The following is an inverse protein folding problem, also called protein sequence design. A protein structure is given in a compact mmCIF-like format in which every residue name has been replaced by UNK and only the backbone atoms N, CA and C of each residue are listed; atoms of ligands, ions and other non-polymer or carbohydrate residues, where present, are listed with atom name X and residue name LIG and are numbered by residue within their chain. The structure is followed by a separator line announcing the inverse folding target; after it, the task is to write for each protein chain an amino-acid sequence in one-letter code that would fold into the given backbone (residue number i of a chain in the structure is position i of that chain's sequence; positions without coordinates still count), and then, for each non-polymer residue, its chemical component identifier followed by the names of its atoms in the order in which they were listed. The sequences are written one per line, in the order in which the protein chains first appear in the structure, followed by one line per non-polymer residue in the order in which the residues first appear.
data_IF_082007059757
#
_entry.id   IF_082007059757
#
_cell.length_a   1.000
_cell.length_b   1.000
_cell.length_c   1.000
_cell.angle_alpha   90.00
_cell.angle_beta   90.00
_cell.angle_gamma   90.00
#
_symmetry.space_group_name_H-M   'P 1'
#
loop_
_entity.id
_entity.type
_entity.pdbx_description
1 polymer ?
#
# COMPACT_ATOMS: atom_id res chain seq x y z
N UNK A 1 -7.21 81.62 -54.56
CA UNK A 1 -6.39 81.08 -53.44
C UNK A 1 -6.61 80.12 -52.31
N UNK A 2 -7.49 79.94 -52.48
CA UNK A 2 -8.67 78.90 -51.48
C UNK A 2 -8.52 77.60 -51.43
N UNK A 3 -8.05 77.27 -52.57
CA UNK A 3 -8.26 75.52 -52.60
C UNK A 3 -6.67 75.15 -52.20
N UNK A 4 -5.62 75.59 -52.23
CA UNK A 4 -4.61 74.57 -51.64
C UNK A 4 -4.50 74.67 -50.09
N UNK A 5 -5.65 75.48 -49.52
CA UNK A 5 -5.33 75.40 -47.90
C UNK A 5 -6.40 73.80 -47.38
N UNK A 6 -7.05 73.86 -48.04
CA UNK A 6 -7.96 72.61 -47.53
C UNK A 6 -7.33 71.33 -47.76
N UNK A 7 -6.57 71.07 -48.94
CA UNK A 7 -5.85 69.79 -49.63
C UNK A 7 -4.50 70.03 -48.42
N UNK A 8 -4.40 70.30 -47.69
CA UNK A 8 -2.92 70.34 -47.03
C UNK A 8 -3.62 69.97 -45.68
N UNK A 9 -4.96 70.52 -45.14
CA UNK A 9 -5.69 70.06 -43.97
C UNK A 9 -6.05 68.43 -44.14
N UNK A 10 -6.78 68.23 -44.97
CA UNK A 10 -7.09 66.68 -44.98
C UNK A 10 -5.86 65.75 -45.01
N UNK A 11 -4.48 65.89 -45.91
CA UNK A 11 -3.84 65.35 -45.93
C UNK A 11 -3.21 65.06 -44.40
N UNK A 12 -2.88 66.45 -43.82
CA UNK A 12 -2.19 66.23 -42.35
C UNK A 12 -3.40 65.47 -41.32
N UNK A 13 -4.60 65.79 -41.69
CA UNK A 13 -5.31 64.37 -40.84
C UNK A 13 -5.45 63.31 -40.98
N UNK A 14 -5.39 62.64 -42.20
CA UNK A 14 -4.96 60.89 -42.35
C UNK A 14 -3.86 60.72 -41.92
N UNK A 15 -2.77 61.48 -41.79
CA UNK A 15 -1.45 61.02 -41.49
C UNK A 15 -1.06 61.09 -40.21
N UNK A 16 -2.33 61.92 -39.60
CA UNK A 16 -2.37 61.71 -37.64
C UNK A 16 -3.32 60.77 -37.44
N UNK A 17 -4.16 60.75 -37.93
CA UNK A 17 -5.12 59.13 -38.08
C UNK A 17 -4.06 57.87 -38.04
N UNK A 18 -3.29 57.58 -38.99
CA UNK A 18 -2.65 56.71 -38.98
C UNK A 18 -1.41 56.32 -38.81
N UNK A 19 -0.90 57.39 -37.82
CA UNK A 19 0.24 57.22 -36.81
C UNK A 19 -0.89 56.59 -35.58
N UNK A 20 -1.63 57.11 -35.72
CA UNK A 20 -2.66 56.98 -33.73
C UNK A 20 -3.00 55.14 -34.20
N UNK A 21 -3.47 55.14 -35.88
CA UNK A 21 -4.14 53.29 -35.66
C UNK A 21 -2.30 52.64 -35.38
N UNK A 22 -1.26 52.67 -35.88
CA UNK A 22 0.00 52.56 -35.93
C UNK A 22 0.41 52.11 -34.49
N UNK A 23 0.32 53.31 -33.58
CA UNK A 23 0.90 53.53 -32.14
C UNK A 23 -0.12 52.40 -31.33
N UNK A 24 -1.33 52.55 -31.81
CA UNK A 24 -2.33 51.73 -31.46
C UNK A 24 -2.19 50.27 -30.87
N UNK A 25 -2.08 49.48 -32.47
CA UNK A 25 -1.73 48.46 -32.88
C UNK A 25 -0.54 47.98 -32.36
N UNK A 26 0.49 48.82 -32.27
CA UNK A 26 1.69 48.28 -31.72
C UNK A 26 1.96 48.30 -30.16
N UNK A 27 0.82 49.03 -29.01
CA UNK A 27 0.84 48.63 -27.86
C UNK A 27 0.06 47.10 -27.30
N UNK A 28 -0.97 47.15 -28.55
CA UNK A 28 -1.61 45.76 -28.16
C UNK A 28 -0.59 45.00 -28.36
N UNK A 29 -0.04 44.76 -29.49
CA UNK A 29 0.85 43.46 -29.58
C UNK A 29 2.02 43.35 -28.51
N UNK A 30 2.65 44.16 -27.51
CA UNK A 30 3.08 44.04 -26.98
C UNK A 30 3.01 43.63 -25.44
N UNK A 31 1.67 44.36 -25.08
CA UNK A 31 0.99 43.91 -23.86
C UNK A 31 0.73 42.40 -24.12
N UNK A 32 0.24 41.26 -25.14
CA UNK A 32 -0.24 40.16 -24.84
C UNK A 32 1.03 39.18 -24.93
N UNK A 33 2.02 39.38 -25.46
CA UNK A 33 3.43 39.24 -25.35
C UNK A 33 4.30 38.70 -24.16
N UNK A 34 3.88 39.72 -23.12
CA UNK A 34 4.31 39.68 -21.67
C UNK A 34 3.61 38.49 -21.01
N UNK A 35 2.45 38.57 -20.95
CA UNK A 35 1.35 37.24 -20.38
C UNK A 35 1.70 36.45 -20.61
N UNK A 36 1.91 36.01 -21.85
CA UNK A 36 2.06 33.94 -22.57
C UNK A 36 3.65 33.83 -21.81
N UNK A 37 4.41 34.57 -21.85
CA UNK A 37 5.92 34.35 -21.54
C UNK A 37 6.02 34.06 -19.32
N UNK A 38 5.11 34.86 -18.79
CA UNK A 38 4.79 34.48 -17.13
C UNK A 38 4.12 33.23 -16.95
N UNK A 39 3.16 33.25 -17.59
CA UNK A 39 2.05 31.64 -17.65
C UNK A 39 2.94 30.35 -17.80
N UNK A 40 3.85 30.63 -18.62
CA UNK A 40 4.92 29.42 -19.36
C UNK A 40 6.59 28.61 -18.09
N UNK A 41 6.50 30.08 -17.40
CA UNK A 41 7.56 30.16 -16.87
C UNK A 41 7.18 29.40 -15.41
N UNK A 42 5.66 29.60 -15.19
CA UNK A 42 5.65 29.40 -13.67
C UNK A 42 4.91 27.94 -13.95
N UNK A 43 4.07 28.09 -14.99
CA UNK A 43 4.11 25.95 -15.49
C UNK A 43 5.45 25.02 -15.38
N UNK A 44 6.42 25.68 -16.51
CA UNK A 44 7.38 25.10 -16.04
C UNK A 44 8.19 25.24 -14.73
N UNK A 45 7.98 25.67 -13.95
CA UNK A 45 8.41 25.58 -12.47
C UNK A 45 7.86 25.29 -11.63
N UNK A 46 6.25 24.91 -11.49
CA UNK A 46 5.49 23.53 -11.03
C UNK A 46 5.83 22.51 -11.49
N UNK A 47 6.33 21.93 -12.92
CA UNK A 47 6.58 20.73 -13.06
C UNK A 47 7.77 20.26 -12.34
N UNK A 48 8.77 20.97 -12.53
CA UNK A 48 10.06 21.05 -12.15
C UNK A 48 9.45 20.74 -10.46
N UNK A 49 9.25 21.28 -9.80
CA UNK A 49 8.83 20.59 -8.45
C UNK A 49 8.15 19.55 -8.51
N UNK A 50 6.63 19.36 -9.17
CA UNK A 50 6.35 17.71 -8.93
C UNK A 50 7.82 16.92 -9.08
N UNK A 51 8.22 16.92 -10.18
CA UNK A 51 9.09 15.95 -10.81
C UNK A 51 9.92 15.73 -9.07
N UNK A 52 10.12 17.07 -8.71
CA UNK A 52 11.13 16.80 -7.49
C UNK A 52 10.63 16.37 -6.15
N UNK A 53 9.35 16.55 -6.03
CA UNK A 53 8.45 15.84 -4.86
C UNK A 53 8.12 15.04 -5.41
N UNK A 54 7.92 13.79 -6.62
CA UNK A 54 7.93 12.28 -6.98
C UNK A 54 8.83 11.89 -6.50
N UNK A 55 10.38 12.52 -7.40
CA UNK A 55 11.66 11.61 -7.00
C UNK A 55 11.82 11.61 -5.72
N UNK A 56 11.44 12.37 -4.54
CA UNK A 56 11.65 12.55 -3.43
C UNK A 56 10.88 11.64 -2.72
N UNK A 57 9.92 11.29 -3.00
CA UNK A 57 8.62 10.49 -2.34
C UNK A 57 8.81 8.69 -2.70
N UNK A 58 9.72 8.73 -3.99
CA UNK A 58 10.32 7.45 -4.41
C UNK A 58 11.53 7.00 -3.94
N UNK A 59 12.19 7.84 -3.73
CA UNK A 59 13.42 7.61 -2.69
C UNK A 59 13.66 7.31 -1.38
N UNK A 60 12.64 8.10 -0.47
CA UNK A 60 11.65 8.07 0.73
C UNK A 60 11.62 6.53 1.03
N UNK A 61 10.37 5.66 -0.17
CA UNK A 61 9.87 4.86 -0.22
C UNK A 61 10.70 4.01 -0.13
N UNK A 62 11.58 3.78 -1.30
CA UNK A 62 12.97 2.86 -1.34
C UNK A 62 13.96 2.95 0.25
N UNK A 63 14.09 3.97 0.74
CA UNK A 63 14.59 4.01 2.41
C UNK A 63 14.04 3.62 3.00
N UNK A 64 12.48 3.52 3.19
CA UNK A 64 12.19 2.91 4.47
C UNK A 64 11.88 1.52 4.44
N UNK A 65 11.62 1.07 2.86
CA UNK A 65 11.75 -0.51 2.34
C UNK A 65 13.24 -0.81 2.99
N UNK A 66 14.49 -0.27 2.71
CA UNK A 66 15.47 -0.54 2.88
C UNK A 66 15.97 -0.76 4.43
N UNK A 67 15.91 0.14 5.12
CA UNK A 67 15.46 0.08 6.55
C UNK A 67 14.73 -0.74 7.49
N UNK A 68 13.95 -0.91 7.05
CA UNK A 68 13.00 -2.15 7.37
C UNK A 68 13.54 -3.21 7.23
N UNK A 69 14.21 -3.44 6.67
CA UNK A 69 14.84 -4.80 6.39
C UNK A 69 15.32 -5.57 7.41
N UNK A 70 16.01 -4.14 8.26
CA UNK A 70 16.68 -5.01 9.49
C UNK A 70 16.24 -4.45 10.72
N UNK A 71 15.30 -3.10 10.38
CA UNK A 71 14.29 -2.25 11.61
C UNK A 71 12.86 -2.70 11.81
N UNK A 72 12.41 -3.39 13.21
CA UNK A 72 11.28 -3.22 13.56
C UNK A 72 10.75 -2.39 12.72
N UNK A 73 9.28 -2.36 12.46
CA UNK A 73 8.22 -1.49 12.54
C UNK A 73 7.55 -1.06 13.28
N UNK A 74 7.69 0.36 14.18
CA UNK A 74 7.00 0.69 15.30
C UNK A 74 5.78 0.51 15.07
N UNK A 75 4.90 0.83 14.07
CA UNK A 75 3.58 1.04 13.72
C UNK A 75 3.65 0.34 12.34
N UNK A 76 2.25 0.09 11.86
CA UNK A 76 1.99 -0.08 10.21
C UNK A 76 0.42 0.77 9.64
N UNK A 77 0.62 0.85 8.38
CA UNK A 77 -0.39 1.76 7.78
C UNK A 77 -1.80 1.62 8.34
N UNK A 78 -1.83 0.51 8.51
CA UNK A 78 -3.38 0.02 9.06
C UNK A 78 -3.63 0.00 10.88
N UNK A 79 -2.42 -0.16 11.52
CA UNK A 79 -2.79 0.46 12.89
C UNK A 79 -2.75 1.83 13.01
N UNK A 80 -1.94 2.64 11.82
CA UNK A 80 -2.14 4.20 11.89
C UNK A 80 -4.04 4.12 11.40
N UNK A 81 -4.59 3.68 10.29
CA UNK A 81 -5.34 3.87 9.96
C UNK A 81 -6.60 3.31 11.14
N UNK A 82 -6.41 2.10 11.95
CA UNK A 82 -7.30 1.97 13.04
C UNK A 82 -7.99 2.97 14.15
N UNK A 83 -6.46 3.41 14.30
CA UNK A 83 -6.51 4.39 15.23
C UNK A 83 -6.87 5.67 15.16
N UNK A 84 -6.83 6.63 13.88
CA UNK A 84 -7.26 7.51 13.38
C UNK A 84 -8.94 7.35 12.86
N UNK A 85 -9.24 6.20 12.93
CA UNK A 85 -10.75 5.97 12.23
C UNK A 85 -11.33 6.44 14.03
N UNK A 86 -10.59 5.44 15.02
CA UNK A 86 -11.25 5.35 16.16
C UNK A 86 -11.43 7.03 16.70
N UNK A 87 -10.49 7.70 16.53
CA UNK A 87 -10.63 9.00 17.14
C UNK A 87 -11.68 9.23 16.39
N UNK A 88 -11.83 10.02 15.11
CA UNK A 88 -12.71 10.58 14.03
C UNK A 88 -14.05 10.02 14.55
N UNK A 89 -14.09 8.54 15.14
CA UNK A 89 -15.46 8.25 15.44
C UNK A 89 -15.47 8.83 17.27
N UNK A 90 -14.82 9.42 17.65
CA UNK A 90 -15.02 9.45 19.14
C UNK A 90 -14.77 8.29 20.13
N UNK A 91 -14.28 7.25 19.45
CA UNK A 91 -14.24 5.97 19.98
C UNK A 91 -12.79 6.03 20.98
N UNK A 92 -12.89 5.00 21.91
CA UNK A 92 -11.82 4.77 22.51
C UNK A 92 -11.31 3.57 21.91
N UNK A 93 -10.12 3.47 21.14
CA UNK A 93 -9.12 1.67 20.98
C UNK A 93 -7.96 1.52 21.49
N UNK A 94 -7.69 0.22 21.87
CA UNK A 94 -6.74 -0.26 22.86
C UNK A 94 -6.36 -1.23 20.77
N UNK A 95 -5.08 -0.58 21.09
CA UNK A 95 -4.56 -1.29 19.93
C UNK A 95 -3.04 -2.23 20.89
N UNK A 96 -3.02 -3.29 20.68
CA UNK A 96 -2.03 -4.56 21.23
C UNK A 96 -1.51 -4.75 20.09
N UNK A 97 -0.04 -4.97 20.26
CA UNK A 97 1.28 -4.72 19.72
C UNK A 97 2.62 -4.73 20.22
N UNK A 98 2.78 -6.25 19.72
CA UNK A 98 4.60 -6.51 20.62
C UNK A 98 5.22 -6.99 19.59
N UNK A 99 5.99 -6.56 19.38
CA UNK A 99 7.06 -7.12 18.07
C UNK A 99 7.84 -7.98 19.18
N UNK A 100 8.25 -9.20 17.89
CA UNK A 100 9.18 -10.67 18.46
C UNK A 100 10.13 -10.69 17.67
N UNK A 101 11.30 -11.21 17.49
CA UNK A 101 12.47 -11.43 16.45
C UNK A 101 11.86 -12.79 16.16
N UNK A 102 12.21 -13.08 14.98
CA UNK A 102 12.29 -14.51 14.07
C UNK A 102 12.26 -15.48 14.85
N UNK A 103 13.48 -15.53 15.93
CA UNK A 103 13.79 -16.99 17.13
C UNK A 103 13.11 -16.67 17.63
N UNK A 104 12.28 -16.08 18.25
CA UNK A 104 11.02 -15.64 19.04
C UNK A 104 9.80 -15.69 19.24
N UNK A 105 9.51 -16.92 17.38
CA UNK A 105 8.36 -17.23 16.89
C UNK A 105 8.46 -18.79 16.76
N UNK A 106 7.70 -19.51 17.11
CA UNK A 106 7.49 -20.69 17.38
C UNK A 106 7.30 -20.91 15.46
N UNK A 107 8.05 -22.41 15.00
CA UNK A 107 7.82 -22.27 13.92
C UNK A 107 6.80 -22.96 13.22
N UNK A 108 5.58 -23.17 13.74
CA UNK A 108 4.24 -23.44 13.15
C UNK A 108 3.56 -22.88 13.23
N UNK A 109 3.45 -20.88 13.79
CA UNK A 109 3.19 -20.13 13.44
C UNK A 109 3.84 -19.69 11.93
N UNK A 110 4.57 -19.85 11.47
CA UNK A 110 5.31 -18.60 9.94
C UNK A 110 4.49 -20.59 9.14
N UNK A 111 4.80 -21.79 9.19
CA UNK A 111 4.13 -22.38 8.45
C UNK A 111 2.43 -22.48 8.26
N UNK A 112 1.85 -22.39 9.35
CA UNK A 112 0.49 -21.96 9.68
C UNK A 112 -0.51 -20.71 8.76
N UNK A 113 0.65 -19.75 9.08
CA UNK A 113 0.22 -18.34 7.56
C UNK A 113 0.85 -19.00 6.37
N UNK A 114 1.74 -20.22 5.78
CA UNK A 114 1.84 -20.11 4.68
C UNK A 114 0.83 -21.50 4.29
N UNK A 115 0.60 -22.21 5.21
CA UNK A 115 -0.42 -23.24 4.84
C UNK A 115 -1.65 -22.68 4.45
N UNK A 116 -2.47 -21.61 4.96
CA UNK A 116 -3.61 -20.52 5.17
C UNK A 116 -4.39 -19.50 4.10
N UNK A 117 -2.93 -18.72 3.65
CA UNK A 117 -2.59 -17.63 2.89
C UNK A 117 -1.64 -18.22 1.31
N UNK A 118 -0.73 -18.69 1.30
CA UNK A 118 -0.10 -18.81 0.23
C UNK A 118 1.01 -19.65 0.50
N UNK A 119 0.77 -20.71 -0.18
CA UNK A 119 1.12 -22.19 -0.47
C UNK A 119 2.79 -21.80 -1.11
N UNK A 120 2.44 -21.31 -2.13
CA UNK A 120 3.89 -21.61 -3.35
C UNK A 120 4.74 -20.15 -2.42
N UNK A 121 4.71 -19.31 -1.16
CA UNK A 121 5.27 -18.15 -0.50
C UNK A 121 6.93 -18.31 -0.85
N UNK A 122 7.28 -19.82 -0.89
CA UNK A 122 8.87 -19.58 -0.76
C UNK A 122 8.96 -19.68 -2.04
N UNK A 123 8.32 -19.88 -3.21
CA UNK A 123 8.99 -20.44 -4.81
C UNK A 123 8.55 -19.22 -5.36
N UNK A 124 7.89 -18.39 -5.06
CA UNK A 124 7.34 -17.30 -6.19
C UNK A 124 8.26 -16.08 -5.47
N UNK A 125 7.98 -14.90 -6.49
CA UNK A 125 8.88 -13.42 -6.11
C UNK A 125 7.55 -12.34 -6.07
N UNK A 126 6.74 -12.82 -5.08
CA UNK A 126 5.64 -11.43 -4.29
C UNK A 126 4.14 -11.72 -5.26
N UNK A 127 4.20 -12.67 -6.80
CA UNK A 127 3.14 -12.98 -7.16
C UNK A 127 2.55 -14.20 -7.72
N UNK A 128 1.95 -14.46 -6.85
CA UNK A 128 1.28 -16.17 -7.10
C UNK A 128 0.23 -16.06 -8.78
N UNK A 129 1.67 -16.41 -9.92
CA UNK A 129 0.34 -15.96 -10.94
C UNK A 129 -0.54 -17.76 -11.16
N UNK A 130 0.58 -18.33 -11.01
CA UNK A 130 -0.44 -19.64 -10.92
C UNK A 130 -1.74 -19.70 -9.71
N UNK A 131 -1.71 -19.11 -8.67
CA UNK A 131 -2.90 -19.33 -7.85
C UNK A 131 -3.77 -17.99 -7.84
N UNK A 132 -3.10 -17.11 -8.98
CA UNK A 132 -4.31 -16.56 -9.53
C UNK A 132 -5.02 -17.04 -10.38
N UNK A 133 -4.63 -17.52 -11.41
CA UNK A 133 -5.11 -18.29 -12.64
C UNK A 133 -6.29 -18.88 -12.33
N UNK A 134 -6.31 -19.87 -11.41
CA UNK A 134 -6.57 -20.98 -10.55
C UNK A 134 -7.85 -20.59 -9.78
N UNK A 135 -7.46 -18.89 -9.53
CA UNK A 135 -8.95 -18.62 -8.65
C UNK A 135 -10.03 -17.97 -9.83
N UNK A 136 -9.32 -17.23 -11.13
CA UNK A 136 -10.10 -16.53 -12.27
C UNK A 136 -10.79 -17.67 -12.47
N UNK A 137 -10.13 -18.88 -13.55
CA UNK A 137 -10.95 -20.07 -13.39
C UNK A 137 -12.09 -20.80 -12.34
N UNK A 138 -11.75 -20.55 -11.36
CA UNK A 138 -13.25 -21.35 -10.24
C UNK A 138 -13.75 -19.65 -10.33
N UNK A 139 -13.77 -18.46 -10.76
CA UNK A 139 -14.77 -17.60 -10.47
C UNK A 139 -15.67 -17.93 -11.81
N UNK A 140 -15.11 -17.63 -13.40
CA UNK A 140 -15.83 -18.52 -14.45
C UNK A 140 -16.56 -19.87 -14.03
N UNK A 141 -16.33 -20.62 -13.24
CA UNK A 141 -17.09 -21.46 -12.79
C UNK A 141 -18.22 -21.22 -11.67
N UNK A 142 -18.27 -20.24 -11.22
CA UNK A 142 -19.77 -19.43 -10.52
C UNK A 142 -19.01 -19.58 -9.41
N UNK A 143 -17.74 -20.07 -8.84
CA UNK A 143 -17.59 -20.32 -7.34
C UNK A 143 -16.19 -18.36 -6.92
N UNK A 144 -16.63 -18.56 -5.91
CA UNK A 144 -16.27 -17.22 -5.30
C UNK A 144 -14.98 -16.87 -5.43
N UNK A 145 -14.43 -15.92 -5.78
CA UNK A 145 -13.10 -15.70 -6.02
C UNK A 145 -12.35 -15.23 -4.37
N UNK A 146 -11.55 -16.31 -4.11
CA UNK A 146 -10.26 -16.35 -2.58
C UNK A 146 -9.03 -16.25 -2.92
N UNK A 147 -8.71 -15.83 -1.88
CA UNK A 147 -7.14 -16.14 -1.61
C UNK A 147 -6.51 -16.00 -2.54
N UNK A 148 -6.33 -14.65 -3.81
CA UNK A 148 -5.06 -14.93 -4.81
C UNK A 148 -4.22 -13.19 -4.09
N UNK A 149 -4.25 -13.64 -2.70
CA UNK A 149 -3.26 -12.23 -2.57
C UNK A 149 -1.73 -12.81 -1.80
N UNK A 150 -0.90 -12.72 -2.16
CA UNK A 150 0.67 -13.21 -1.69
C UNK A 150 0.83 -12.92 -0.16
N UNK A 151 1.41 -13.60 0.35
CA UNK A 151 1.74 -13.23 1.71
C UNK A 151 2.31 -11.75 1.65
N UNK A 152 3.40 -11.36 0.87
CA UNK A 152 4.61 -10.63 0.54
C UNK A 152 3.66 -9.25 0.19
N UNK A 153 2.06 -9.21 -0.68
CA UNK A 153 1.62 -8.12 -1.26
C UNK A 153 0.12 -7.76 0.19
N UNK A 154 0.12 -9.01 1.02
CA UNK A 154 -0.22 -8.31 2.27
C UNK A 154 0.55 -7.44 3.04
N UNK A 155 1.99 -8.19 3.24
CA UNK A 155 3.07 -6.73 3.90
C UNK A 155 2.95 -5.68 3.62
N UNK A 156 2.90 -5.53 2.34
CA UNK A 156 3.24 -4.65 1.45
C UNK A 156 2.30 -3.48 1.63
N UNK A 157 0.56 -3.82 1.89
CA UNK A 157 -0.40 -3.40 2.23
C UNK A 157 -0.24 -3.02 3.67
N UNK A 158 -0.15 -3.88 4.87
CA UNK A 158 -0.46 -4.05 5.82
C UNK A 158 0.27 -2.46 6.16
N UNK A 159 1.88 -2.82 6.24
CA UNK A 159 3.31 -1.65 6.77
C UNK A 159 2.90 -0.44 6.02
N UNK A 160 2.69 -0.59 4.80
CA UNK A 160 2.80 1.11 3.57
C UNK A 160 1.78 1.85 3.51
N UNK A 161 0.06 0.75 3.56
CA UNK A 161 -1.08 1.27 2.64
C UNK A 161 -2.08 1.43 3.81
N UNK A 162 -3.09 1.32 3.38
CA UNK A 162 -4.49 1.68 4.06
C UNK A 162 -5.16 0.17 3.79
N UNK A 163 -6.65 0.03 4.79
CA UNK A 163 -7.37 -0.93 4.07
C UNK A 163 -8.12 -0.82 2.91
N UNK A 164 -8.55 0.08 2.76
CA UNK A 164 -9.51 0.65 1.37
C UNK A 164 -9.61 0.05 0.27
N UNK A 165 -10.31 0.10 -0.46
CA UNK A 165 -10.26 -0.09 -1.89
C UNK A 165 -10.19 0.64 -3.08
N UNK A 166 -9.19 0.31 -3.99
CA UNK A 166 -8.78 1.80 -5.07
C UNK A 166 -7.93 0.79 -6.20
N UNK A 167 -7.75 1.21 -7.06
CA UNK A 167 -7.15 0.72 -8.28
C UNK A 167 -5.70 1.38 -7.79
N UNK A 168 -5.51 2.80 -7.50
CA UNK A 168 -4.19 3.28 -6.96
C UNK A 168 -3.69 2.64 -5.80
N UNK A 169 -4.55 2.20 -5.19
CA UNK A 169 -3.69 1.63 -4.10
C UNK A 169 -3.50 0.41 -4.26
N UNK A 170 -4.23 -0.47 -4.73
CA UNK A 170 -3.60 -2.08 -5.62
C UNK A 170 -2.26 -1.53 -6.35
N UNK A 171 -2.63 -0.54 -6.95
CA UNK A 171 -0.99 -0.31 -7.87
C UNK A 171 0.53 0.29 -6.80
N UNK A 172 0.46 0.69 -5.74
CA UNK A 172 0.84 1.07 -4.90
C UNK A 172 1.41 -0.20 -4.01
N UNK A 173 0.63 -1.22 -3.69
CA UNK A 173 0.21 -2.54 -3.74
C UNK A 173 1.43 -3.14 -3.88
N UNK A 174 1.30 -3.60 -5.08
CA UNK A 174 2.34 -4.09 -6.19
C UNK A 174 3.65 -3.52 -6.20
N UNK A 175 3.85 -2.14 -6.57
CA UNK A 175 4.90 -1.25 -6.23
C UNK A 175 5.71 -1.30 -4.88
N UNK A 176 5.32 -1.78 -3.36
CA UNK A 176 5.56 -2.36 -2.58
C UNK A 176 6.17 -3.64 -2.33
N UNK A 177 4.70 -4.00 -3.31
CA UNK A 177 5.40 -6.01 -3.15
C UNK A 177 6.77 -6.25 -4.16
N UNK A 178 6.83 -5.63 -4.88
CA UNK A 178 8.42 -5.42 -5.56
C UNK A 178 9.53 -5.08 -4.99
N UNK A 179 9.29 -3.60 -3.91
CA UNK A 179 10.26 -3.91 -3.65
C UNK A 179 10.97 -4.36 -2.24
N UNK A 180 10.02 -4.62 -1.73
CA UNK A 180 10.41 -5.94 -0.70
C UNK A 180 10.50 -7.31 -1.39
N UNK A 181 10.41 -7.85 -1.90
CA UNK A 181 10.74 -9.37 -2.91
C UNK A 181 12.49 -9.00 -2.75
N UNK A 182 12.31 -7.49 -3.56
CA UNK A 182 13.79 -7.49 -3.99
C UNK A 182 15.08 -7.25 -3.05
N UNK A 183 14.17 -6.54 -2.14
CA UNK A 183 15.64 -5.87 -1.15
C UNK A 183 15.11 -7.20 0.32
N UNK A 184 14.29 -7.77 0.59
CA UNK A 184 14.14 -8.38 2.00
C UNK A 184 13.96 -10.19 1.77
N UNK A 185 14.91 -10.91 2.37
CA UNK A 185 14.84 -12.28 2.10
C UNK A 185 13.25 -12.86 2.45
N UNK A 186 13.05 -14.16 2.00
CA UNK A 186 11.41 -14.68 2.40
C UNK A 186 11.12 -14.82 4.13
N UNK A 187 12.06 -14.77 4.51
CA UNK A 187 12.68 -15.16 6.23
C UNK A 187 11.79 -13.72 6.68
N UNK A 188 12.32 -12.75 6.39
CA UNK A 188 11.84 -11.37 6.56
C UNK A 188 10.83 -11.11 6.68
N UNK A 189 10.22 -10.90 5.08
CA UNK A 189 8.77 -10.80 4.85
C UNK A 189 7.57 -11.86 5.55
N UNK A 190 7.91 -12.80 6.19
CA UNK A 190 7.19 -13.76 7.16
C UNK A 190 7.37 -12.87 8.39
N UNK A 191 8.70 -12.95 8.98
CA UNK A 191 8.50 -12.26 10.35
C UNK A 191 7.87 -10.97 10.08
N UNK A 192 7.99 -9.90 9.31
CA UNK A 192 7.27 -8.79 9.34
C UNK A 192 5.58 -9.82 9.40
N UNK A 193 5.39 -10.27 8.80
CA UNK A 193 4.12 -10.49 8.42
C UNK A 193 2.88 -10.86 9.92
N UNK A 194 3.84 -12.14 10.27
CA UNK A 194 3.53 -12.55 11.61
C UNK A 194 3.37 -11.23 12.96
N UNK A 195 3.92 -10.28 12.84
CA UNK A 195 4.46 -9.09 13.49
C UNK A 195 3.04 -8.20 13.51
N UNK A 196 2.87 -7.82 11.85
CA UNK A 196 1.77 -6.51 11.56
C UNK A 196 0.31 -7.13 11.40
N UNK A 197 0.28 -8.27 11.21
CA UNK A 197 -1.06 -8.88 10.47
C UNK A 197 -2.09 -8.92 12.19
N UNK A 198 -3.41 -7.97 11.81
CA UNK A 198 -4.62 -8.12 12.62
C UNK A 198 -4.80 -9.49 12.94
N UNK A 199 -5.00 -10.34 14.45
CA UNK A 199 -5.28 -11.09 14.40
C UNK A 199 -7.13 -11.20 15.30
N UNK A 200 -7.10 -10.21 15.60
CA UNK A 200 -8.00 -9.99 16.60
C UNK A 200 -8.61 -8.40 16.51
N UNK A 201 -9.53 -7.97 17.31
CA UNK A 201 -10.28 -6.03 17.09
C UNK A 201 -8.62 -5.16 18.00
N UNK A 202 -8.19 -4.71 17.24
CA UNK A 202 -6.85 -4.03 17.96
C UNK A 202 -5.67 -4.75 18.30
N UNK A 203 -5.85 -6.64 18.10
CA UNK A 203 -4.84 -7.00 18.68
C UNK A 203 -3.74 -7.47 16.94
N UNK A 204 -2.64 -6.92 16.88
CA UNK A 204 -1.40 -7.36 15.91
C UNK A 204 -0.41 -7.74 16.56
N UNK A 205 -0.35 -8.94 15.37
CA UNK A 205 1.42 -9.91 15.87
C UNK A 205 0.98 -10.73 16.19
N UNK A 206 1.40 -11.66 16.26
CA UNK A 206 1.56 -13.27 16.87
C UNK A 206 1.51 -13.03 18.13
N UNK A 207 2.47 -12.31 18.83
CA UNK A 207 3.28 -12.35 20.12
C UNK A 207 1.53 -11.67 20.97
N UNK A 208 1.27 -10.72 21.03
CA UNK A 208 0.01 -9.65 21.30
C UNK A 208 -1.07 -10.82 21.15
N UNK A 209 -1.31 -11.51 19.84
CA UNK A 209 -2.57 -12.58 20.31
C UNK A 209 -2.68 -13.76 20.76
N UNK A 210 -0.82 -14.34 21.22
CA UNK A 210 -0.52 -15.51 21.82
C UNK A 210 -1.07 -14.99 23.47
N UNK A 211 -0.17 -13.89 23.58
CA UNK A 211 -0.60 -13.38 25.55
C UNK A 211 -2.17 -13.59 25.43
N UNK A 212 -2.88 -12.92 24.50
CA UNK A 212 -4.14 -12.48 24.56
C UNK A 212 -5.13 -13.68 24.49
N UNK A 213 -5.07 -14.57 23.53
CA UNK A 213 -5.95 -15.80 23.56
C UNK A 213 -4.91 -17.14 24.11
N UNK A 214 -4.42 -17.05 24.17
CA UNK A 214 -3.35 -18.05 24.62
C UNK A 214 -2.54 -18.23 26.52
N UNK A 215 -2.76 -17.11 26.73
CA UNK A 215 -1.82 -16.65 27.99
C UNK A 215 -0.32 -17.20 27.56
N UNK A 216 0.21 -17.28 26.67
CA UNK A 216 1.43 -17.58 26.71
C UNK A 216 2.25 -16.83 25.54
N UNK A 217 3.79 -16.93 25.76
CA UNK A 217 4.33 -15.95 24.40
C UNK A 217 4.23 -16.85 22.79
N UNK A 218 4.88 -16.56 22.20
CA UNK A 218 4.64 -16.94 20.77
C UNK A 218 5.62 -18.00 20.42
N UNK A 219 6.68 -17.94 21.04
CA UNK A 219 7.47 -18.92 21.47
C UNK A 219 6.89 -20.24 21.50
N UNK A 220 6.02 -20.56 21.99
CA UNK A 220 5.24 -21.71 22.81
C UNK A 220 3.99 -21.81 21.91
N UNK A 221 3.95 -21.03 20.80
CA UNK A 221 2.57 -21.93 20.11
C UNK A 221 2.82 -23.23 19.39
N UNK A 222 1.72 -24.07 19.97
CA UNK A 222 1.68 -25.41 19.32
C UNK A 222 1.26 -25.08 17.84
N UNK A 223 1.36 -26.19 16.89
CA UNK A 223 0.57 -26.22 15.87
C UNK A 223 -0.95 -25.90 15.39
N UNK A 224 -1.71 -26.80 16.94
CA UNK A 224 -3.23 -26.38 16.34
C UNK A 224 -3.60 -24.45 17.16
N UNK A 225 -2.54 -24.20 18.39
CA UNK A 225 -2.75 -22.94 18.27
C UNK A 225 -2.32 -21.77 17.19
N UNK A 226 -0.88 -22.35 16.54
CA UNK A 226 -0.97 -21.61 15.12
C UNK A 226 -2.15 -21.55 14.11
N UNK A 227 -2.54 -22.77 13.94
CA UNK A 227 -3.71 -22.82 12.96
C UNK A 227 -4.77 -22.06 13.11
N UNK A 228 -5.08 -22.00 13.93
CA UNK A 228 -6.16 -21.32 14.66
C UNK A 228 -6.49 -19.70 14.66
N UNK A 229 -4.91 -19.34 15.04
CA UNK A 229 -4.74 -17.70 14.50
C UNK A 229 -4.47 -17.64 13.02
N UNK A 230 -4.24 -18.33 12.56
CA UNK A 230 -4.26 -18.43 10.54
C UNK A 230 -6.15 -18.30 10.12
N UNK A 231 -6.41 -19.29 10.75
CA UNK A 231 -7.80 -19.20 10.60
C UNK A 231 -8.82 -18.03 10.60
N UNK A 232 -8.39 -17.47 11.35
CA UNK A 232 -8.78 -15.97 11.85
C UNK A 232 -8.66 -14.85 10.75
N UNK A 233 -7.28 -15.01 9.83
CA UNK A 233 -7.05 -13.74 9.30
C UNK A 233 -7.97 -13.61 7.84
N UNK A 234 -8.62 -13.91 7.55
CA UNK A 234 -9.82 -13.76 6.62
C UNK A 234 -10.47 -12.06 7.07
N UNK A 235 -10.94 -12.52 8.22
CA UNK A 235 -12.02 -11.74 8.97
C UNK A 235 -11.34 -11.54 10.74
N UNK A 236 -10.43 -10.82 10.99
CA UNK A 236 -10.20 -11.29 12.38
C UNK A 236 -11.28 -10.28 13.48
N UNK A 237 -11.57 -9.37 12.42
CA UNK A 237 -12.73 -8.64 13.40
C UNK A 237 -14.09 -9.47 13.38
N UNK A 238 -14.56 -10.42 12.71
CA UNK A 238 -15.75 -11.90 13.20
C UNK A 238 -15.29 -12.54 13.55
N UNK A 239 -14.16 -12.83 13.05
CA UNK A 239 -13.57 -14.27 13.64
C UNK A 239 -13.11 -14.68 14.67
N UNK A 240 -12.47 -15.26 15.63
CA UNK A 240 -12.40 -15.72 17.04
C UNK A 240 -12.00 -16.61 17.80
N UNK A 241 -10.71 -16.26 17.36
CA UNK A 241 -9.47 -17.35 18.09
C UNK A 241 -9.70 -17.85 19.65
N UNK A 242 -10.19 -17.50 20.70
CA UNK A 242 -10.38 -17.09 21.91
C UNK A 242 -12.14 -17.88 22.13
N UNK A 243 -12.89 -17.90 21.11
CA UNK A 243 -14.16 -18.45 21.12
C UNK A 243 -14.22 -19.13 19.60
N UNK A 244 -13.39 -19.53 18.49
CA UNK A 244 -13.84 -20.24 18.03
C UNK A 244 -15.13 -20.90 17.41
N UNK A 245 -15.93 -20.77 16.17
CA UNK A 245 -16.80 -21.06 15.98
C UNK A 245 -17.12 -22.31 14.98
N UNK A 246 -17.83 -23.03 15.07
CA UNK A 246 -17.64 -23.94 13.69
C UNK A 246 -16.86 -23.79 12.79
N UNK A 247 -17.28 -23.14 11.87
CA UNK A 247 -16.43 -22.75 11.03
C UNK A 247 -14.88 -22.23 10.69
N UNK A 248 -14.40 -21.81 12.18
CA UNK A 248 -12.97 -21.16 12.63
C UNK A 248 -12.55 -22.69 13.30
N UNK A 249 -13.07 -23.72 13.74
CA UNK A 249 -12.25 -24.72 14.24
C UNK A 249 -12.53 -26.10 12.55
N UNK A 250 -13.26 -25.92 11.67
CA UNK A 250 -13.04 -26.64 10.47
C UNK A 250 -12.23 -26.18 9.63
N UNK A 251 -12.03 -24.66 9.73
CA UNK A 251 -10.83 -24.06 8.85
C UNK A 251 -9.39 -24.38 9.88
N UNK A 252 -9.08 -24.01 10.97
CA UNK A 252 -8.01 -25.06 11.73
C UNK A 252 -7.95 -26.37 11.35
N UNK A 253 -8.40 -27.15 10.87
CA UNK A 253 -8.30 -28.96 10.76
C UNK A 253 -8.16 -28.84 9.38
N UNK A 254 -8.32 -28.08 8.55
CA UNK A 254 -7.68 -27.92 6.69
C UNK A 254 -6.35 -27.36 7.42
N UNK A 255 -6.07 -26.37 7.73
CA UNK A 255 -4.70 -25.81 8.03
C UNK A 255 -3.51 -26.74 8.32
N UNK A 256 -4.11 -27.55 9.63
CA UNK A 256 -3.04 -28.28 10.19
C UNK A 256 -3.02 -29.55 9.22
N UNK A 257 -3.87 -30.19 8.61
CA UNK A 257 -3.68 -31.18 7.64
C UNK A 257 -2.97 -30.32 6.12
N UNK A 258 -3.10 -29.22 5.47
CA UNK A 258 -2.03 -28.75 4.84
C UNK A 258 -0.45 -28.21 5.65
N UNK A 259 -0.89 -27.74 6.74
CA UNK A 259 1.08 -27.70 7.08
C UNK A 259 1.11 -29.26 6.77
N UNK A 260 0.75 -30.60 7.27
CA UNK A 260 1.22 -31.09 7.36
C UNK A 260 1.48 -31.35 5.87
N UNK A 261 0.97 -31.67 4.38
CA UNK A 261 1.38 -31.38 3.54
C UNK A 261 2.45 -30.99 2.79
N UNK A 262 2.95 -29.55 3.17
CA UNK A 262 3.85 -29.13 2.77
C UNK A 262 4.98 -29.59 3.69
N UNK A 263 5.13 -30.18 4.47
CA UNK A 263 6.16 -31.24 5.01
C UNK A 263 6.55 -31.00 6.04
N UNK A 264 5.77 -30.03 6.83
CA UNK A 264 5.95 -29.70 8.67
C UNK A 264 6.97 -28.66 8.75
N UNK A 265 7.74 -28.23 9.63
CA UNK A 265 8.16 -27.10 9.91
C UNK A 265 9.73 -26.54 9.43
N UNK A 266 10.21 -28.12 8.63
CA UNK A 266 11.15 -28.38 7.61
C UNK A 266 11.20 -26.79 6.51
N UNK A 267 10.07 -27.08 6.41
CA UNK A 267 10.00 -25.66 5.05
C UNK A 267 9.99 -24.03 5.50
N UNK A 268 9.75 -24.30 6.63
CA UNK A 268 10.09 -22.70 7.62
C UNK A 268 11.55 -22.44 7.74
N UNK A 269 11.98 -23.72 8.53
CA UNK A 269 13.52 -23.20 8.34
C UNK A 269 14.72 -23.37 7.25
N UNK A 270 13.93 -23.51 5.74
CA UNK A 270 14.90 -23.86 4.60
C UNK A 270 14.46 -21.60 4.12
N UNK A 271 13.86 -20.82 4.49
CA UNK A 271 13.71 -19.69 4.55
C UNK A 271 15.05 -18.70 4.79
#
# INVERSE_FOLDING_TARGET
MEAAGVANSARDARRLAQEKEIRGTRMVKTRTKKSRSRTRSRLGRLSIWAVKAVALLFVSSVLAVLVLRWVPPLTSGVMVERRFGALVAGKSYSLDYRWVPWGRIAKPAGLAVIAAEDQNFPTHHGFDFESLQKAIDAHEEGRRLRGASTISQQVAKNVFLWSGRSFVRKGLEAYFTVLIELMWPKRRILEVYLNVAELGPGVFGVEAASQRFFRKPAAKLTASDAALLAAVLPNPIRLKADRPSAYVEERRGWILQQMAQLGGTALVDGL
#
